data_IF_912292200237
#
_entry.id   IF_912292200237
#
_cell.length_a   1.000
_cell.length_b   1.000
_cell.length_c   1.000
_cell.angle_alpha   90.00
_cell.angle_beta   90.00
_cell.angle_gamma   90.00
#
_symmetry.space_group_name_H-M   'P 1'
#
loop_
_entity.id
_entity.type
_entity.pdbx_description
1 polymer ?
#
# COMPACT_ATOMS: atom_id res chain seq x y z
N UNK A 1 -7.34 46.68 -13.64
CA UNK A 1 -5.73 46.01 -13.57
C UNK A 1 -5.91 44.93 -12.35
N UNK A 2 -6.38 43.74 -12.68
CA UNK A 2 -6.31 42.51 -11.75
C UNK A 2 -4.92 42.33 -11.45
N UNK A 3 -3.92 42.31 -10.14
CA UNK A 3 -2.93 42.16 -9.42
C UNK A 3 -3.17 40.88 -9.63
N UNK A 4 -2.25 40.35 -10.49
CA UNK A 4 -1.33 38.69 -10.51
C UNK A 4 -1.16 38.61 -9.20
N UNK A 5 -1.61 37.69 -8.63
CA UNK A 5 -0.77 37.19 -7.49
C UNK A 5 0.21 36.58 -7.41
N UNK A 6 1.48 37.01 -6.91
CA UNK A 6 2.43 36.68 -7.46
C UNK A 6 2.99 35.44 -6.65
N UNK A 7 2.26 34.42 -6.55
CA UNK A 7 2.31 33.61 -5.80
C UNK A 7 3.30 32.61 -5.50
N UNK A 8 4.31 32.21 -5.28
CA UNK A 8 5.35 31.80 -5.42
C UNK A 8 5.09 30.21 -4.87
N UNK A 9 6.09 29.23 -5.81
CA UNK A 9 5.22 27.80 -6.36
C UNK A 9 5.27 27.21 -4.74
N UNK A 10 6.24 27.63 -3.90
CA UNK A 10 6.90 27.02 -2.16
C UNK A 10 5.70 27.29 -1.42
N UNK A 11 4.87 28.23 -1.87
CA UNK A 11 3.80 28.42 -0.51
C UNK A 11 2.26 27.30 -1.12
N UNK A 12 2.72 26.65 -2.27
CA UNK A 12 1.10 25.35 -2.04
C UNK A 12 1.59 24.09 -2.52
N UNK A 13 3.14 23.57 -1.63
CA UNK A 13 3.18 22.13 -1.91
C UNK A 13 2.56 21.40 -0.75
N UNK A 14 1.68 20.65 -2.00
CA UNK A 14 0.96 19.32 -0.91
C UNK A 14 1.92 18.39 -0.61
N UNK A 15 2.29 18.14 0.51
CA UNK A 15 3.42 17.05 1.05
C UNK A 15 2.03 15.89 1.96
N UNK A 16 2.85 14.75 1.01
CA UNK A 16 1.81 13.86 1.99
C UNK A 16 2.75 13.64 3.34
N UNK A 17 1.51 13.41 4.47
CA UNK A 17 1.96 13.34 5.90
C UNK A 17 2.84 12.19 6.05
N UNK A 18 2.68 10.61 5.30
CA UNK A 18 3.76 9.92 5.57
C UNK A 18 3.95 9.75 4.08
N UNK A 19 5.80 9.33 3.95
CA UNK A 19 5.91 8.74 2.53
C UNK A 19 6.99 7.24 2.98
N UNK A 20 7.29 6.49 2.00
CA UNK A 20 7.79 5.63 2.43
C UNK A 20 8.59 5.53 0.85
N UNK A 21 9.69 4.81 0.77
CA UNK A 21 10.39 3.76 -0.33
C UNK A 21 10.74 2.37 -0.01
N UNK A 22 10.30 1.58 -1.06
CA UNK A 22 10.93 0.45 -1.34
C UNK A 22 12.25 0.23 -2.01
N UNK A 23 13.23 -0.94 -2.06
CA UNK A 23 14.42 -1.00 -2.68
C UNK A 23 14.53 -2.53 -2.28
N UNK A 24 15.07 -3.25 -3.75
CA UNK A 24 15.37 -4.51 -3.47
C UNK A 24 17.09 -4.47 -4.09
N UNK A 25 17.80 -5.62 -3.25
CA UNK A 25 19.05 -5.88 -3.40
C UNK A 25 19.28 -7.36 -3.71
N UNK A 26 19.67 -7.41 -4.78
CA UNK A 26 19.91 -8.80 -5.12
C UNK A 26 21.11 -9.45 -4.15
N UNK A 27 20.95 -10.70 -3.73
CA UNK A 27 21.55 -11.17 -2.93
C UNK A 27 23.15 -11.88 -3.83
N UNK A 28 22.77 -12.12 -5.06
CA UNK A 28 23.72 -12.67 -5.65
C UNK A 28 24.72 -11.98 -6.77
N UNK A 29 24.33 -10.53 -7.17
CA UNK A 29 24.71 -9.51 -7.73
C UNK A 29 25.47 -8.34 -6.81
N UNK A 30 24.64 -7.94 -5.58
CA UNK A 30 25.05 -6.81 -4.46
C UNK A 30 24.08 -5.53 -5.60
N UNK A 31 23.89 -5.48 -6.89
CA UNK A 31 23.59 -4.02 -6.90
C UNK A 31 21.95 -3.98 -6.53
N UNK A 32 21.71 -2.44 -6.78
CA UNK A 32 20.74 -2.22 -5.73
C UNK A 32 19.97 -1.84 -6.90
N UNK A 33 18.31 -1.96 -6.84
CA UNK A 33 17.63 -1.49 -7.85
C UNK A 33 17.12 0.01 -7.67
N UNK A 34 16.10 0.89 -8.32
CA UNK A 34 16.09 1.98 -7.58
C UNK A 34 14.79 2.15 -7.05
N UNK A 35 14.92 3.40 -5.74
CA UNK A 35 14.16 3.54 -5.07
C UNK A 35 12.55 3.72 -5.21
N UNK A 36 11.73 2.91 -5.04
CA UNK A 36 10.04 3.30 -5.41
C UNK A 36 9.36 3.64 -4.37
N UNK A 37 8.96 4.53 -4.40
CA UNK A 37 8.29 5.49 -3.92
C UNK A 37 6.90 5.88 -3.23
N UNK A 38 6.28 5.61 -2.63
CA UNK A 38 5.02 5.21 -1.63
C UNK A 38 4.80 6.64 -0.53
N UNK A 39 3.20 6.56 -1.07
CA UNK A 39 2.61 8.26 -0.08
C UNK A 39 1.04 7.73 0.58
N UNK A 40 1.55 7.59 1.85
CA UNK A 40 -0.31 7.88 2.45
C UNK A 40 -1.16 8.28 1.98
N UNK A 41 -2.53 7.70 1.75
CA UNK A 41 -3.47 8.35 1.14
C UNK A 41 -4.02 9.20 2.28
N UNK A 42 -4.21 10.45 2.12
CA UNK A 42 -4.80 11.61 2.73
C UNK A 42 -6.73 11.12 2.30
N UNK A 43 -7.30 10.75 3.20
CA UNK A 43 -8.73 10.36 2.99
C UNK A 43 -9.51 10.98 4.50
N UNK A 44 -10.28 11.82 4.92
CA UNK A 44 -11.02 12.13 5.15
C UNK A 44 -12.04 11.53 5.27
N UNK A 45 -12.33 10.94 6.88
CA UNK A 45 -14.04 9.75 7.08
C UNK A 45 -13.39 8.69 6.20
N UNK A 46 -13.94 7.36 7.27
CA UNK A 46 -13.94 6.26 6.88
C UNK A 46 -14.25 5.09 5.45
N UNK A 47 -15.44 6.30 5.25
CA UNK A 47 -15.71 5.21 4.17
C UNK A 47 -15.15 6.15 3.05
N UNK A 48 -14.77 7.04 2.29
CA UNK A 48 -14.03 7.58 1.81
C UNK A 48 -12.51 6.74 1.12
N UNK A 49 -12.01 6.58 2.56
CA UNK A 49 -10.79 6.06 2.80
C UNK A 49 -11.07 4.26 2.20
N UNK A 50 -12.06 3.47 2.88
CA UNK A 50 -12.20 2.08 2.11
C UNK A 50 -12.55 1.90 0.44
N UNK A 51 -13.13 3.16 0.50
CA UNK A 51 -13.60 3.58 -1.11
C UNK A 51 -12.31 3.53 -1.62
N UNK A 52 -11.32 4.58 -1.44
CA UNK A 52 -9.87 4.62 -2.37
C UNK A 52 -9.02 3.07 -1.94
N UNK A 53 -9.18 2.79 -0.59
CA UNK A 53 -8.40 1.27 -0.49
C UNK A 53 -8.76 0.40 -1.60
N UNK A 54 -11.12 -0.18 -1.98
CA UNK A 54 -10.74 -1.21 -2.66
C UNK A 54 -10.02 -0.21 -4.12
N UNK A 55 -10.28 1.11 -4.47
CA UNK A 55 -9.81 1.26 -5.73
C UNK A 55 -8.73 0.93 -5.94
N UNK A 56 -7.67 1.31 -4.95
CA UNK A 56 -6.06 0.84 -4.93
C UNK A 56 -6.03 -0.31 -5.49
N UNK A 57 -6.88 -1.19 -4.81
CA UNK A 57 -6.21 -2.73 -4.95
C UNK A 57 -6.50 -3.57 -6.28
N UNK A 58 -7.99 -2.79 -6.54
CA UNK A 58 -8.57 -3.46 -7.81
C UNK A 58 -7.56 -2.41 -9.34
N UNK A 59 -6.82 -1.29 -9.05
CA UNK A 59 -7.00 -0.48 -10.63
C UNK A 59 -5.03 -0.33 -10.30
N UNK A 60 -4.34 0.05 -9.12
CA UNK A 60 -3.14 0.86 -8.69
C UNK A 60 -1.82 -0.55 -8.08
N UNK A 61 -2.26 -0.82 -7.31
CA UNK A 61 -1.57 -1.93 -6.29
C UNK A 61 -1.49 -3.20 -7.27
N UNK A 62 -0.53 -3.75 -6.96
CA UNK A 62 -0.21 -5.14 -7.26
C UNK A 62 -0.88 -6.30 -6.55
N UNK A 63 -0.96 -7.36 -7.28
CA UNK A 63 -1.90 -8.41 -6.91
C UNK A 63 -1.94 -9.23 -5.80
N UNK A 64 -0.05 -9.16 -5.85
CA UNK A 64 0.13 -9.63 -4.13
C UNK A 64 0.09 -8.97 -2.67
N UNK A 65 0.42 -7.12 -2.98
CA UNK A 65 0.02 -6.78 -2.16
C UNK A 65 -1.67 -6.39 -1.83
N UNK A 66 -2.38 -6.24 -2.55
CA UNK A 66 -3.94 -6.64 -2.60
C UNK A 66 -4.54 -7.12 -2.01
N UNK A 67 -3.86 -8.97 -2.53
CA UNK A 67 -3.68 -9.88 -1.77
C UNK A 67 -4.00 -9.77 0.00
N UNK A 68 -2.72 -9.25 0.30
CA UNK A 68 -2.46 -9.39 1.84
C UNK A 68 -3.27 -7.91 2.26
N UNK A 69 -3.24 -6.81 1.70
CA UNK A 69 -4.42 -5.73 1.93
C UNK A 69 -6.17 -6.20 2.60
N UNK A 70 -6.75 -7.52 1.46
CA UNK A 70 -7.29 -7.93 2.14
C UNK A 70 -8.12 -9.29 2.78
N UNK A 71 -6.59 -10.14 3.38
CA UNK A 71 -6.73 -10.49 4.34
C UNK A 71 -6.25 -10.06 5.71
N UNK A 72 -5.87 -8.85 5.70
CA UNK A 72 -5.26 -8.43 6.74
C UNK A 72 -5.87 -8.57 7.65
N UNK A 73 -6.88 -8.74 7.77
CA UNK A 73 -7.72 -9.24 9.39
C UNK A 73 -7.52 -10.14 9.81
N UNK A 74 -7.27 -11.47 8.89
CA UNK A 74 -7.09 -12.74 9.33
C UNK A 74 -5.57 -13.08 9.46
N UNK A 75 -4.47 -12.52 9.54
CA UNK A 75 -3.25 -12.60 10.06
C UNK A 75 -2.51 -13.27 8.78
N UNK A 76 -2.99 -13.21 7.59
CA UNK A 76 -2.28 -13.63 6.35
C UNK A 76 -1.31 -12.98 6.04
N UNK A 77 -0.26 -13.19 5.11
CA UNK A 77 0.81 -12.30 4.97
C UNK A 77 1.43 -12.59 3.92
N UNK A 78 2.07 -11.46 3.16
CA UNK A 78 3.16 -11.92 2.01
C UNK A 78 4.31 -11.74 2.34
N UNK A 79 5.49 -12.54 2.32
CA UNK A 79 6.83 -12.83 2.38
C UNK A 79 7.67 -12.18 1.06
N UNK A 80 8.64 -11.06 1.43
CA UNK A 80 9.33 -10.61 0.58
C UNK A 80 10.35 -11.44 0.46
N UNK A 81 10.79 -11.86 -1.22
CA UNK A 81 12.38 -12.53 -1.31
C UNK A 81 13.57 -11.54 -0.03
N UNK A 82 14.50 -12.34 -0.07
CA UNK A 82 15.78 -11.71 0.92
C UNK A 82 16.58 -10.48 0.02
N UNK A 83 16.48 -9.86 0.79
CA UNK A 83 16.77 -7.96 -0.21
C UNK A 83 16.13 -7.20 -0.23
N UNK A 84 15.14 -7.14 -0.04
CA UNK A 84 14.11 -6.22 -0.23
C UNK A 84 13.68 -5.25 1.15
N UNK A 85 13.76 -4.07 1.22
CA UNK A 85 13.91 -3.39 2.30
C UNK A 85 13.01 -2.19 1.94
N UNK A 86 11.86 -1.76 3.13
CA UNK A 86 11.02 -1.20 3.64
C UNK A 86 11.27 0.28 4.16
N UNK A 87 11.40 1.32 3.98
CA UNK A 87 11.78 2.73 4.87
C UNK A 87 10.36 3.34 4.71
N UNK A 88 9.56 3.67 5.92
CA UNK A 88 8.53 4.87 6.11
C UNK A 88 9.02 6.31 6.76
N UNK A 89 8.54 7.59 6.48
CA UNK A 89 8.93 8.70 7.20
C UNK A 89 7.85 9.48 7.11
N UNK A 90 7.78 9.99 8.46
CA UNK A 90 6.34 11.02 8.93
C UNK A 90 7.19 12.43 8.41
N UNK A 91 6.20 13.51 8.24
CA UNK A 91 6.58 14.61 7.52
C UNK A 91 6.24 15.44 9.17
N UNK A 92 6.91 16.00 9.71
CA UNK A 92 6.87 16.82 11.22
C UNK A 92 7.95 17.85 11.26
N UNK A 93 7.57 18.71 11.78
CA UNK A 93 8.39 20.28 11.93
C UNK A 93 9.09 20.20 11.24
N UNK A 94 8.72 20.56 9.94
CA UNK A 94 9.30 21.13 8.57
C UNK A 94 10.42 19.88 7.94
N UNK A 95 10.63 18.57 8.46
CA UNK A 95 11.22 17.61 7.95
C UNK A 95 10.64 16.04 7.91
N UNK A 96 11.01 15.31 7.24
CA UNK A 96 10.82 14.15 7.01
C UNK A 96 11.49 13.44 8.08
N UNK A 97 11.08 12.39 8.88
CA UNK A 97 11.76 11.91 10.24
C UNK A 97 10.98 10.15 9.81
N UNK A 98 12.34 9.60 10.45
CA UNK A 98 11.77 7.91 10.15
C UNK A 98 11.03 7.89 11.12
N UNK A 99 10.41 6.72 10.38
CA UNK A 99 8.88 6.30 10.75
C UNK A 99 9.24 4.65 10.82
N UNK A 100 8.90 3.92 12.33
CA UNK A 100 8.87 2.45 12.68
C UNK A 100 7.68 2.04 11.54
N UNK A 101 7.13 0.85 10.95
CA UNK A 101 6.12 -0.19 10.34
C UNK A 101 5.15 0.29 11.35
N UNK A 102 3.72 0.27 10.42
CA UNK A 102 2.97 0.17 11.62
C UNK A 102 2.46 -1.33 11.71
N UNK A 103 1.61 -1.37 12.85
CA UNK A 103 1.48 -2.94 12.95
C UNK A 103 0.56 -4.02 12.42
N UNK A 104 -0.13 -2.97 11.30
CA UNK A 104 -0.60 -3.59 9.84
C UNK A 104 0.24 -3.82 8.95
N UNK A 105 0.95 -2.75 8.75
CA UNK A 105 2.18 -3.27 7.77
C UNK A 105 2.89 -4.49 8.30
N UNK A 106 3.12 -4.81 9.45
CA UNK A 106 4.10 -5.93 10.09
C UNK A 106 3.48 -7.03 10.39
N UNK A 107 2.05 -7.14 9.91
CA UNK A 107 1.01 -8.24 9.90
C UNK A 107 0.85 -8.72 8.82
N UNK A 108 0.91 -8.05 8.07
CA UNK A 108 0.78 -8.24 5.94
C UNK A 108 1.70 -8.38 5.05
N UNK A 109 3.09 -8.22 5.36
CA UNK A 109 4.77 -8.11 4.75
C UNK A 109 5.17 -8.65 5.53
N UNK A 110 5.79 -9.64 5.30
CA UNK A 110 7.44 -10.18 6.08
C UNK A 110 8.55 -10.02 5.25
N UNK A 111 9.14 -8.65 5.60
CA UNK A 111 9.81 -7.88 4.48
C UNK A 111 11.00 -7.20 5.83
N UNK A 112 11.92 -7.03 5.65
CA UNK A 112 13.21 -6.17 6.25
C UNK A 112 12.72 -4.50 6.36
N UNK A 113 12.08 -4.32 7.63
CA UNK A 113 11.59 -2.96 7.44
C UNK A 113 12.50 -2.15 8.29
N UNK A 114 13.20 -0.92 7.81
CA UNK A 114 14.09 -0.28 8.38
C UNK A 114 13.10 1.09 8.93
N UNK A 115 13.34 1.73 10.44
CA UNK A 115 13.76 0.96 10.97
C UNK A 115 12.98 -0.35 11.64
N UNK A 116 13.77 -1.04 12.54
CA UNK A 116 13.17 -2.28 12.45
C UNK A 116 11.37 -2.37 13.60
N UNK A 117 10.57 -3.22 13.50
CA UNK A 117 9.86 -3.34 14.46
C UNK A 117 10.01 -2.97 15.46
N UNK A 118 9.41 -2.28 16.16
CA UNK A 118 9.61 -2.20 17.95
C UNK A 118 8.84 -2.63 18.64
N UNK A 119 8.93 -3.51 19.68
CA UNK A 119 7.84 -3.75 20.99
C UNK A 119 6.67 -2.60 21.45
N UNK A 120 6.96 -1.59 20.99
CA UNK A 120 5.96 -0.24 21.64
C UNK A 120 4.66 -0.11 20.26
N UNK A 121 3.93 -0.85 20.82
CA UNK A 121 2.07 -0.82 20.43
C UNK A 121 2.23 1.08 20.04
N UNK A 122 2.82 1.41 18.40
CA UNK A 122 1.68 2.37 18.04
C UNK A 122 0.37 1.56 17.99
N UNK A 123 -0.65 2.44 19.02
CA UNK A 123 -2.08 1.64 18.49
C UNK A 123 -2.53 2.62 17.54
N UNK A 124 -2.57 2.04 16.61
CA UNK A 124 -3.29 3.27 15.34
C UNK A 124 -4.23 2.39 14.91
N UNK A 125 -5.71 2.99 15.59
CA UNK A 125 -6.79 2.94 15.19
C UNK A 125 -7.69 2.58 13.53
N UNK A 126 -6.55 2.82 12.87
CA UNK A 126 -7.31 2.89 11.37
C UNK A 126 -7.15 1.49 10.70
N UNK A 127 -7.89 1.72 9.43
CA UNK A 127 -8.05 0.35 8.95
C UNK A 127 -6.51 0.08 8.53
N UNK A 128 -6.78 -1.21 7.80
CA UNK A 128 -5.59 -1.20 6.89
C UNK A 128 -6.07 -0.91 5.16
N UNK A 129 -4.46 -1.19 4.89
CA UNK A 129 -4.63 -0.44 3.30
C UNK A 129 -3.91 1.54 3.27
N UNK A 130 -4.07 2.16 4.30
CA UNK A 130 -3.60 3.18 4.38
C UNK A 130 -2.23 4.03 4.21
N UNK A 131 -1.16 2.35 4.26
CA UNK A 131 -0.05 3.64 5.04
C UNK A 131 0.83 3.32 3.48
N UNK A 132 1.71 4.28 3.28
CA UNK A 132 3.00 4.38 2.26
C UNK A 132 3.40 3.29 1.74
N UNK A 133 3.51 2.13 2.47
CA UNK A 133 4.64 0.89 2.13
C UNK A 133 3.39 -0.27 1.11
N UNK A 134 2.55 0.11 1.09
CA UNK A 134 1.48 -0.36 0.15
C UNK A 134 1.63 -0.07 -1.33
N UNK A 135 1.67 1.37 -1.16
CA UNK A 135 2.37 1.85 -2.63
C UNK A 135 3.82 1.50 -2.77
N UNK A 136 4.40 1.82 -2.16
CA UNK A 136 5.96 1.39 -2.56
C UNK A 136 6.32 0.15 -2.63
N UNK A 137 5.67 -0.84 -2.04
CA UNK A 137 5.85 -2.07 -2.26
C UNK A 137 5.35 -3.15 -3.82
N UNK A 138 4.25 -2.36 -3.57
CA UNK A 138 3.22 -2.51 -4.74
C UNK A 138 4.11 -2.11 -6.17
N UNK A 139 4.96 -0.93 -6.15
CA UNK A 139 5.89 -0.85 -7.25
C UNK A 139 7.03 -1.15 -7.99
N UNK A 140 7.47 -1.48 -6.44
CA UNK A 140 8.92 -1.85 -6.48
C UNK A 140 8.21 -4.14 -6.90
N UNK A 141 7.37 -4.59 -6.72
CA UNK A 141 6.85 -5.70 -7.58
C UNK A 141 6.50 -5.54 -9.26
N UNK A 142 5.83 -4.32 -9.18
CA UNK A 142 5.34 -4.58 -10.96
C UNK A 142 7.18 -3.57 -11.47
N UNK A 143 7.98 -3.06 -10.73
CA UNK A 143 9.07 -2.39 -11.85
C UNK A 143 10.78 -3.39 -11.54
N UNK A 144 10.18 -3.90 -10.53
CA UNK A 144 11.48 -5.52 -10.72
C UNK A 144 11.25 -6.86 -11.33
N UNK A 145 11.60 -6.95 -12.53
CA UNK A 145 11.18 -8.00 -13.78
C UNK A 145 11.60 -9.45 -12.04
N UNK A 146 10.48 -10.58 -12.22
CA UNK A 146 10.96 -11.51 -11.67
C UNK A 146 11.18 -11.80 -10.53
N UNK A 147 10.93 -10.58 -9.40
CA UNK A 147 10.51 -10.25 -8.27
C UNK A 147 9.40 -10.75 -7.36
N UNK A 148 8.31 -10.46 -8.40
CA UNK A 148 7.02 -11.47 -7.96
C UNK A 148 6.81 -12.57 -7.87
N UNK A 149 7.28 -13.32 -8.42
CA UNK A 149 7.61 -14.78 -8.69
C UNK A 149 8.19 -15.40 -7.36
N UNK A 150 9.14 -14.36 -6.68
CA UNK A 150 9.73 -15.01 -5.58
C UNK A 150 8.79 -14.51 -4.60
N UNK A 151 7.86 -13.82 -4.11
CA UNK A 151 6.86 -13.53 -3.41
C UNK A 151 5.79 -15.13 -2.97
N UNK A 152 5.34 -14.91 -1.69
CA UNK A 152 5.38 -16.42 -1.35
C UNK A 152 4.22 -15.93 -0.20
N UNK A 153 2.94 -16.52 -0.06
CA UNK A 153 1.67 -15.86 1.33
C UNK A 153 2.23 -16.62 2.95
N UNK A 154 2.01 -16.55 3.72
CA UNK A 154 2.11 -17.47 4.72
C UNK A 154 0.90 -18.70 4.98
N UNK A 155 0.05 -19.06 3.74
CA UNK A 155 -0.62 -20.13 4.09
C UNK A 155 0.06 -21.11 5.01
N UNK A 156 -0.26 -21.78 5.12
CA UNK A 156 -0.15 -23.60 6.02
C UNK A 156 -0.58 -24.00 4.92
N UNK A 157 0.28 -25.22 4.82
CA UNK A 157 -0.08 -26.57 4.05
C UNK A 157 -1.29 -27.37 4.46
N UNK A 158 -2.18 -27.70 3.58
CA UNK A 158 -1.57 -28.15 2.34
C UNK A 158 -1.82 -27.27 1.27
N UNK A 159 -2.77 -25.86 1.76
CA UNK A 159 -3.10 -24.68 0.44
C UNK A 159 -1.51 -24.26 -0.09
N UNK A 160 -1.23 -24.36 -1.43
CA UNK A 160 -0.22 -23.68 -1.97
C UNK A 160 0.16 -22.14 -1.61
N UNK A 161 1.39 -21.69 -1.64
CA UNK A 161 1.74 -20.21 -0.82
C UNK A 161 2.44 -19.43 -2.22
N UNK A 162 2.56 -20.00 -3.16
CA UNK A 162 3.22 -19.48 -4.02
C UNK A 162 2.59 -17.88 -5.11
N UNK A 163 3.68 -17.29 -5.75
CA UNK A 163 2.53 -16.00 -6.37
C UNK A 163 1.86 -16.35 -7.18
N UNK A 164 1.52 -17.57 -7.74
CA UNK A 164 0.57 -18.18 -8.95
C UNK A 164 -0.38 -18.60 -8.02
N UNK A 165 -0.79 -19.03 -6.62
CA UNK A 165 -1.96 -19.22 -5.56
C UNK A 165 -2.76 -18.02 -5.18
N UNK A 166 -1.09 -16.74 -4.98
CA UNK A 166 -1.92 -15.13 -4.56
C UNK A 166 -2.58 -14.85 -5.54
N UNK A 167 -2.38 -14.90 -7.00
CA UNK A 167 -2.66 -14.38 -7.81
C UNK A 167 -4.18 -15.19 -8.65
N UNK A 168 -4.13 -16.59 -8.34
CA UNK A 168 -5.12 -17.06 -8.92
C UNK A 168 -6.39 -17.03 -7.97
N UNK A 169 -6.22 -16.79 -6.25
CA UNK A 169 -7.14 -16.19 -5.66
C UNK A 169 -7.56 -14.93 -5.91
N UNK A 170 -6.44 -13.89 -6.24
CA UNK A 170 -6.89 -12.65 -6.30
C UNK A 170 -8.20 -12.36 -7.59
N UNK A 171 -7.72 -13.32 -8.81
CA UNK A 171 -8.51 -13.59 -10.12
C UNK A 171 -10.09 -14.09 -9.36
N UNK A 172 -10.20 -15.02 -8.31
CA UNK A 172 -11.28 -16.11 -8.52
C UNK A 172 -12.20 -15.37 -7.21
N UNK A 173 -11.49 -14.72 -5.97
CA UNK A 173 -12.25 -14.50 -5.01
C UNK A 173 -12.12 -12.96 -4.76
N UNK A 174 -10.58 -13.06 -4.52
CA UNK A 174 -10.57 -10.89 -4.04
C UNK A 174 -11.09 -10.16 -4.21
N UNK A 175 -11.04 -10.02 -6.20
CA UNK A 175 -10.98 -9.27 -7.27
C UNK A 175 -13.05 -8.76 -6.95
N UNK A 176 -13.73 -10.35 -7.08
CA UNK A 176 -15.16 -9.80 -7.12
C UNK A 176 -15.51 -9.10 -5.96
N UNK A 177 -14.81 -10.00 -4.15
CA UNK A 177 -15.05 -9.43 -3.19
C UNK A 177 -14.84 -7.58 -2.57
N UNK A 178 -13.68 -7.20 -3.61
CA UNK A 178 -13.38 -5.62 -3.69
C UNK A 178 -14.30 -4.80 -4.64
N UNK A 179 -14.68 -5.68 -5.65
CA UNK A 179 -16.06 -5.21 -6.41
C UNK A 179 -16.93 -4.98 -5.79
N UNK A 180 -17.58 -6.20 -5.06
CA UNK A 180 -18.89 -6.06 -4.73
C UNK A 180 -18.88 -4.93 -3.17
N UNK A 181 -17.46 -4.86 -2.43
CA UNK A 181 -17.19 -3.98 -1.26
C UNK A 181 -17.69 -2.46 -1.89
N UNK A 182 -16.95 -2.21 -3.30
CA UNK A 182 -16.71 -1.17 -3.87
C UNK A 182 -18.44 -0.04 -4.06
N UNK A 183 -18.69 -1.28 -4.45
CA UNK A 183 -20.53 -0.68 -4.96
C UNK A 183 -21.26 -0.60 -3.74
N UNK A 184 -21.26 -1.41 -2.73
CA UNK A 184 -22.21 -1.44 -1.59
C UNK A 184 -21.94 0.39 -0.65
N UNK A 185 -20.06 0.65 -0.75
CA UNK A 185 -20.27 1.78 0.00
C UNK A 185 -20.41 2.86 -0.76
N UNK A 186 -20.11 2.84 -2.28
CA UNK A 186 -20.61 3.77 -3.43
C UNK A 186 -22.25 4.16 -2.88
N UNK A 187 -23.31 3.24 -2.25
CA UNK A 187 -24.43 3.04 -2.59
C UNK A 187 -24.93 4.16 -1.27
N UNK A 188 -23.85 3.55 0.13
CA UNK A 188 -24.04 4.11 1.44
C UNK A 188 -23.53 5.38 0.96
N UNK A 189 -23.08 6.43 0.85
CA UNK A 189 -22.55 7.18 0.81
C UNK A 189 -23.09 8.48 -0.04
N UNK A 190 -24.16 7.93 -0.74
CA UNK A 190 -25.09 8.35 -1.79
C UNK A 190 -24.16 9.20 -2.80
N UNK A 191 -23.43 8.60 -3.28
CA UNK A 191 -22.40 9.46 -4.72
C UNK A 191 -23.13 9.63 -5.76
N UNK A 192 -24.52 8.69 -6.22
CA UNK A 192 -24.65 8.29 -7.40
C UNK A 192 -26.01 9.59 -7.41
N UNK A 193 -26.05 10.75 -6.68
CA UNK A 193 -27.04 11.35 -6.53
C UNK A 193 -26.07 12.78 -7.13
N UNK A 194 -24.45 13.14 -6.86
CA UNK A 194 -23.71 14.12 -7.69
C UNK A 194 -22.47 14.40 -8.85
N UNK A 195 -22.52 12.88 -9.39
CA UNK A 195 -22.15 12.84 -11.45
C UNK A 195 -22.70 11.13 -11.42
N UNK A 196 -22.63 11.05 -12.73
CA UNK A 196 -22.37 9.98 -13.62
C UNK A 196 -20.68 10.16 -13.31
N UNK A 197 -20.06 8.71 -12.10
CA UNK A 197 -19.22 8.16 -11.87
C UNK A 197 -18.57 7.43 -13.43
N UNK A 198 -18.43 8.27 -14.41
CA UNK A 198 -17.34 7.21 -15.23
C UNK A 198 -15.63 6.98 -14.66
N UNK A 199 -15.75 5.58 -14.03
CA UNK A 199 -14.22 5.51 -14.25
C UNK A 199 -13.97 5.18 -15.58
N UNK A 200 -12.89 5.91 -15.69
CA UNK A 200 -11.95 5.89 -17.00
C UNK A 200 -11.13 4.08 -17.60
#
# INVERSE_FOLDING_TARGET
>A
QEQEANLKLSQFVFRAAVVSFSIYRDPGDGAATPLFYGASLSCSGLLERKIMIAILCLQTWHKAVAFAVHHGENDLAIVFPDGVQSRAFYYTHGAFKEKKPCVKCTKMFKVDFRPPAGSATENSRWPYGNCAENESLSKLLQGVPGLQERVVSTHTPPQPNTYQAIEQEFADVIENSFRYHLVQLLQEGHFFSYLPLQFF
#
